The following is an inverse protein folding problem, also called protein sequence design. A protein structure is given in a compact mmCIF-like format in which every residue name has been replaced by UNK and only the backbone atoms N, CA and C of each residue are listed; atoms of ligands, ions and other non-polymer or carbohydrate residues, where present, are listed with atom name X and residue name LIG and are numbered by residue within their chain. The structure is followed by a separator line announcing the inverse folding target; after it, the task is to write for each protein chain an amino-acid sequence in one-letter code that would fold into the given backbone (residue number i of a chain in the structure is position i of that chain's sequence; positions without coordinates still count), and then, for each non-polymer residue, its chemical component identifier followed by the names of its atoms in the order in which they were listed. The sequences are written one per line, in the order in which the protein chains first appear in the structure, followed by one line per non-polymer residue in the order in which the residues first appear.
data_IF_605660281920
#
_entry.id   IF_605660281920
#
_cell.length_a   1.000
_cell.length_b   1.000
_cell.length_c   1.000
_cell.angle_alpha   90.00
_cell.angle_beta   90.00
_cell.angle_gamma   90.00
#
_symmetry.space_group_name_H-M   'P 1'
#
loop_
_entity.id
_entity.type
_entity.pdbx_description
1 polymer ?
#
# COMPACT_ATOMS: atom_id res chain seq x y z
N UNK A 1 -8.13 -9.48 -31.29
CA UNK A 1 -6.96 -8.43 -29.79
C UNK A 1 -7.96 -7.36 -29.26
N UNK A 2 -8.16 -7.93 -28.03
CA UNK A 2 -8.70 -7.06 -26.96
C UNK A 2 -8.06 -5.93 -26.75
N UNK A 3 -7.94 -4.58 -26.48
CA UNK A 3 -7.23 -3.82 -26.45
C UNK A 3 -7.77 -3.55 -24.49
N UNK A 4 -6.89 -4.32 -24.02
CA UNK A 4 -7.09 -3.82 -22.40
C UNK A 4 -6.41 -2.47 -22.39
N UNK A 5 -7.72 -1.09 -21.85
CA UNK A 5 -7.34 0.14 -21.68
C UNK A 5 -6.23 -0.51 -20.30
N UNK A 6 -5.28 -0.50 -20.11
CA UNK A 6 -4.41 0.24 -18.86
C UNK A 6 -5.34 0.74 -18.03
N UNK A 7 -5.51 -0.68 -17.06
CA UNK A 7 -6.05 0.28 -15.66
C UNK A 7 -5.53 0.94 -14.87
N UNK A 8 -5.94 2.35 -14.62
CA UNK A 8 -5.27 2.94 -13.87
C UNK A 8 -5.46 2.88 -11.84
N UNK A 9 -4.66 3.37 -11.32
CA UNK A 9 -4.41 3.02 -9.55
C UNK A 9 -5.07 4.64 -9.50
N UNK A 10 -5.70 4.76 -8.24
CA UNK A 10 -5.96 6.35 -7.91
C UNK A 10 -4.86 6.22 -7.05
N UNK A 11 -4.02 7.94 -6.83
CA UNK A 11 -2.79 8.36 -5.19
C UNK A 11 -3.78 9.16 -4.72
N UNK A 12 -3.87 9.20 -3.93
CA UNK A 12 -4.17 10.60 -3.06
C UNK A 12 -3.19 11.17 -2.49
N UNK A 13 -3.27 12.67 -2.95
CA UNK A 13 -2.60 13.61 -2.34
C UNK A 13 -2.97 14.16 -1.52
N UNK A 14 -2.22 14.72 -0.35
CA UNK A 14 -3.36 15.83 0.92
C UNK A 14 -2.22 16.61 1.16
N UNK A 15 -2.37 18.08 1.08
CA UNK A 15 -1.23 18.82 1.42
C UNK A 15 -2.19 20.19 1.72
N UNK A 16 -1.82 21.23 2.67
CA UNK A 16 -2.98 22.03 3.26
C UNK A 16 -2.90 23.02 1.81
N UNK A 17 -1.56 23.17 1.07
CA UNK A 17 -1.19 24.14 0.50
C UNK A 17 -1.57 23.89 -1.30
N UNK A 18 -2.47 24.72 -1.97
CA UNK A 18 -2.52 24.13 -3.11
C UNK A 18 -1.10 23.79 -4.28
N UNK A 19 -0.25 24.99 -4.06
CA UNK A 19 0.56 25.33 -4.31
C UNK A 19 1.79 23.99 -4.43
N UNK A 20 2.04 22.94 -3.76
CA UNK A 20 2.17 21.84 -3.36
C UNK A 20 1.67 20.69 -3.97
N UNK A 21 0.13 20.74 -4.08
CA UNK A 21 -0.55 19.79 -4.39
C UNK A 21 -0.15 19.57 -6.00
N UNK A 22 -0.19 20.98 -6.79
CA UNK A 22 -0.34 21.24 -8.08
C UNK A 22 1.23 21.01 -8.54
N UNK A 23 2.52 20.80 -7.79
CA UNK A 23 3.45 20.18 -7.81
C UNK A 23 3.78 18.66 -7.48
N UNK A 24 3.24 18.24 -6.39
CA UNK A 24 3.20 17.37 -6.54
C UNK A 24 2.54 16.14 -7.94
N UNK A 25 1.15 16.65 -8.63
CA UNK A 25 0.35 16.38 -9.49
C UNK A 25 1.68 16.81 -10.75
N UNK A 26 2.50 17.77 -11.30
CA UNK A 26 3.27 17.88 -11.73
C UNK A 26 4.45 16.54 -12.20
N UNK A 27 4.81 16.28 -10.67
CA UNK A 27 5.60 15.35 -10.54
C UNK A 27 4.97 13.54 -10.96
N UNK A 28 3.70 13.78 -10.46
CA UNK A 28 3.40 12.45 -10.68
C UNK A 28 2.57 12.08 -12.02
N UNK A 29 2.00 13.07 -12.62
CA UNK A 29 1.31 12.97 -13.97
C UNK A 29 2.13 12.24 -14.95
N UNK A 30 3.39 11.42 -14.78
CA UNK A 30 4.19 10.78 -16.10
C UNK A 30 3.48 9.25 -15.50
N UNK A 31 3.44 8.81 -14.33
CA UNK A 31 3.01 7.99 -13.99
C UNK A 31 1.27 7.52 -14.67
N UNK A 32 0.75 7.96 -15.04
CA UNK A 32 -0.29 8.04 -16.11
C UNK A 32 -1.46 7.45 -14.58
N UNK A 33 -1.27 8.13 -13.58
CA UNK A 33 -2.40 7.39 -12.51
C UNK A 33 -3.83 8.65 -12.38
N UNK A 34 -4.54 8.12 -11.88
CA UNK A 34 -5.16 9.16 -11.53
C UNK A 34 -5.37 9.47 -10.16
N UNK A 35 -4.80 11.13 -10.20
CA UNK A 35 -4.67 11.72 -8.98
C UNK A 35 -5.60 12.38 -8.42
N UNK A 36 -5.57 12.23 -6.80
CA UNK A 36 -6.83 12.89 -6.38
C UNK A 36 -5.94 13.70 -5.38
N UNK A 37 -6.61 15.08 -5.16
CA UNK A 37 -6.20 15.47 -4.30
C UNK A 37 -7.22 16.45 -3.20
N UNK A 38 -6.70 16.55 -1.98
CA UNK A 38 -7.26 17.02 -0.77
C UNK A 38 -6.29 18.09 0.42
N UNK A 39 -6.61 19.04 0.57
CA UNK A 39 -6.71 20.01 1.42
C UNK A 39 -6.55 19.94 3.02
N UNK A 40 -7.39 19.05 3.26
CA UNK A 40 -6.79 18.49 4.89
C UNK A 40 -7.19 17.03 4.87
N UNK A 41 -6.84 16.63 6.36
CA UNK A 41 -7.27 15.71 6.69
C UNK A 41 -8.59 15.20 6.69
N UNK A 42 -9.58 16.00 6.90
CA UNK A 42 -11.05 15.67 6.70
C UNK A 42 -11.33 15.37 5.72
N UNK A 43 -10.88 16.31 4.52
CA UNK A 43 -11.01 15.89 2.83
C UNK A 43 -10.24 14.08 2.56
N UNK A 44 -9.75 14.03 3.21
CA UNK A 44 -8.61 12.86 2.61
C UNK A 44 -9.11 11.60 3.53
N UNK A 45 -9.70 11.51 4.25
CA UNK A 45 -10.95 10.56 5.45
C UNK A 45 -12.18 10.54 4.67
N UNK A 46 -12.61 11.69 3.58
CA UNK A 46 -14.05 11.42 2.66
C UNK A 46 -13.96 10.92 1.72
N UNK A 47 -12.75 11.06 0.84
CA UNK A 47 -12.16 10.69 -0.46
C UNK A 47 -11.67 9.16 0.08
N UNK A 48 -11.08 8.80 0.67
CA UNK A 48 -10.59 7.30 1.18
C UNK A 48 -12.15 6.83 1.85
N UNK A 49 -13.32 7.48 2.06
CA UNK A 49 -14.80 6.30 1.99
C UNK A 49 -15.26 6.14 0.68
N UNK A 50 -15.24 6.62 -0.38
CA UNK A 50 -15.95 7.46 -1.37
C UNK A 50 -15.20 5.95 -2.43
N UNK A 51 -13.98 5.68 -2.21
CA UNK A 51 -12.82 5.25 -3.46
C UNK A 51 -11.67 4.39 -2.87
N UNK A 52 -11.16 3.64 -3.47
CA UNK A 52 -10.09 3.41 -3.06
C UNK A 52 -8.65 3.65 -3.77
N UNK A 53 -7.69 3.54 -2.91
CA UNK A 53 -6.64 4.51 -3.12
C UNK A 53 -5.35 2.86 -3.41
N UNK A 54 -4.30 3.49 -4.35
CA UNK A 54 -3.13 2.89 -4.05
C UNK A 54 -2.09 3.07 -2.94
N UNK A 55 -2.06 4.23 -3.02
CA UNK A 55 -1.02 5.13 -1.99
C UNK A 55 -1.37 6.38 -1.69
N UNK A 56 -1.32 6.84 -0.46
CA UNK A 56 -1.45 8.01 -0.02
C UNK A 56 -0.41 8.77 0.30
N UNK A 57 -0.23 9.92 -0.14
CA UNK A 57 1.19 11.00 -0.39
C UNK A 57 0.26 12.20 0.94
N UNK A 58 1.12 12.13 2.06
CA UNK A 58 0.57 12.76 2.99
C UNK A 58 0.92 13.71 4.04
N UNK A 59 0.88 14.86 3.81
CA UNK A 59 1.56 16.31 4.68
C UNK A 59 1.22 16.14 6.52
N UNK A 60 2.77 15.96 6.77
CA UNK A 60 2.19 15.86 8.08
C UNK A 60 2.35 17.54 8.75
N UNK A 61 2.68 18.27 8.17
CA UNK A 61 2.26 19.84 8.82
C UNK A 61 1.09 20.49 8.10
N UNK A 62 -0.08 20.41 8.67
CA UNK A 62 -1.34 20.45 8.09
C UNK A 62 -2.27 21.11 9.43
N UNK A 63 -2.65 22.60 9.09
CA UNK A 63 -3.89 23.12 10.25
C UNK A 63 -5.17 22.64 10.09
N UNK A 64 -5.55 22.30 11.86
CA UNK A 64 -6.42 21.54 12.34
C UNK A 64 -6.23 19.76 12.24
N UNK A 65 -6.88 18.74 11.52
CA UNK A 65 -6.13 17.54 11.41
C UNK A 65 -4.99 17.58 10.84
N UNK A 66 -3.80 17.13 11.52
CA UNK A 66 -2.11 16.70 10.90
C UNK A 66 -2.51 15.68 10.10
N UNK A 67 -1.18 15.54 9.88
CA UNK A 67 -0.96 14.08 8.80
C UNK A 67 -0.97 13.10 9.75
N UNK A 68 -0.11 12.66 11.11
CA UNK A 68 -0.18 11.97 12.17
C UNK A 68 -1.74 11.36 12.78
N UNK A 69 -2.27 12.87 12.95
CA UNK A 69 -4.02 12.37 13.42
C UNK A 69 -4.33 11.59 12.11
N UNK A 70 -4.40 11.95 10.89
CA UNK A 70 -4.88 11.58 9.48
C UNK A 70 -4.84 10.17 9.27
N UNK A 71 -3.42 9.62 9.84
CA UNK A 71 -3.06 8.42 9.38
C UNK A 71 -3.38 7.57 10.21
N UNK A 72 -3.49 8.13 11.39
CA UNK A 72 -3.66 7.26 12.96
C UNK A 72 -5.54 7.04 12.45
N UNK A 73 -5.97 8.07 11.81
CA UNK A 73 -7.72 7.74 11.50
C UNK A 73 -7.66 6.93 10.73
N UNK A 74 -7.01 6.52 9.35
CA UNK A 74 -6.99 5.96 8.26
C UNK A 74 -6.87 4.63 8.83
N UNK A 75 -6.18 3.95 9.64
CA UNK A 75 -5.26 2.92 9.99
C UNK A 75 -6.49 2.48 10.86
N UNK A 76 -6.89 2.74 11.89
CA UNK A 76 -8.03 2.71 12.68
C UNK A 76 -9.20 2.26 11.92
N UNK A 77 -9.37 2.32 10.67
CA UNK A 77 -10.59 2.21 9.54
C UNK A 77 -10.53 0.96 8.91
N UNK A 78 -10.94 -0.54 9.57
CA UNK A 78 -11.19 -2.10 8.79
C UNK A 78 -11.10 -1.42 7.07
N UNK A 79 -11.11 -0.54 6.63
CA UNK A 79 -11.73 -0.43 5.43
C UNK A 79 -10.56 0.21 4.57
N UNK A 80 -9.42 1.07 4.98
CA UNK A 80 -8.43 1.60 4.85
C UNK A 80 -7.32 1.53 5.40
N UNK A 81 -7.53 0.26 6.42
CA UNK A 81 -5.88 0.86 7.18
C UNK A 81 -4.63 -0.29 6.27
N UNK A 82 -4.99 -0.89 5.44
CA UNK A 82 -4.12 -1.60 4.33
C UNK A 82 -3.43 -0.33 3.49
N UNK A 83 -4.19 0.84 3.17
CA UNK A 83 -3.69 1.60 2.32
C UNK A 83 -2.52 2.26 2.58
N UNK A 84 -1.23 2.01 1.80
CA UNK A 84 -0.15 2.88 2.12
C UNK A 84 -0.12 4.16 2.26
N UNK A 85 0.97 4.69 3.40
CA UNK A 85 1.27 6.08 3.74
C UNK A 85 1.87 6.28 3.17
N UNK A 86 3.04 7.19 2.77
CA UNK A 86 3.86 8.15 2.18
C UNK A 86 4.51 9.52 3.27
N UNK A 87 4.75 9.84 4.20
CA UNK A 87 4.54 11.14 4.88
C UNK A 87 5.52 12.12 3.78
N UNK A 88 5.17 13.11 3.26
CA UNK A 88 5.97 14.40 3.50
C UNK A 88 6.16 15.41 4.25
N UNK A 89 7.50 15.53 4.68
CA UNK A 89 7.54 16.32 5.49
C UNK A 89 8.85 17.66 5.64
N UNK A 90 8.76 18.94 6.12
CA UNK A 90 9.71 19.93 5.84
C UNK A 90 11.11 19.68 7.02
N UNK A 91 11.12 18.61 7.54
CA UNK A 91 12.22 18.77 8.35
C UNK A 91 12.54 17.06 8.52
N UNK A 92 13.50 16.82 8.15
CA UNK A 92 14.19 15.75 8.73
C UNK A 92 14.71 16.51 10.38
N UNK A 93 13.87 16.40 10.75
CA UNK A 93 13.87 17.37 12.33
C UNK A 93 14.08 16.26 13.62
N UNK A 94 14.12 15.82 14.35
CA UNK A 94 13.86 14.68 15.22
C UNK A 94 13.79 13.24 15.16
N UNK A 95 14.57 12.44 15.40
CA UNK A 95 14.18 11.23 15.80
C UNK A 95 12.90 10.74 16.52
N UNK A 96 11.97 11.71 17.25
CA UNK A 96 11.12 11.31 17.65
C UNK A 96 9.48 11.55 16.65
N UNK A 97 10.24 12.25 15.99
CA UNK A 97 8.82 12.54 14.70
C UNK A 97 8.94 11.31 13.72
N UNK A 98 10.28 10.49 13.64
CA UNK A 98 10.51 9.70 12.63
C UNK A 98 9.61 8.44 13.72
N UNK A 99 10.01 8.27 14.82
CA UNK A 99 9.52 7.10 15.19
C UNK A 99 7.45 7.34 15.48
N UNK A 100 7.18 8.43 15.26
CA UNK A 100 5.92 9.23 15.67
C UNK A 100 5.22 8.33 14.47
N UNK A 101 5.86 8.61 13.20
CA UNK A 101 5.30 8.45 11.82
C UNK A 101 5.39 6.88 11.38
N UNK A 102 6.29 6.22 12.01
CA UNK A 102 6.41 4.99 12.09
C UNK A 102 5.00 4.09 12.82
N UNK A 103 4.68 5.10 14.37
CA UNK A 103 3.99 4.08 15.05
C UNK A 103 2.28 4.44 14.48
N UNK A 104 2.00 5.79 13.73
CA UNK A 104 1.17 5.85 12.93
C UNK A 104 0.30 5.13 11.59
N UNK A 105 1.50 4.08 11.42
CA UNK A 105 1.76 2.81 10.50
C UNK A 105 1.85 3.60 9.11
N UNK A 106 2.24 4.48 8.65
CA UNK A 106 3.36 4.95 7.41
C UNK A 106 4.43 3.88 7.09
N UNK A 107 3.97 3.61 5.77
CA UNK A 107 5.16 2.71 5.19
C UNK A 107 6.42 3.37 4.86
N UNK A 108 6.41 4.77 4.50
CA UNK A 108 7.86 5.81 3.88
C UNK A 108 7.68 6.68 4.19
N UNK A 109 8.84 7.78 4.60
CA UNK A 109 8.56 8.81 4.53
C UNK A 109 9.88 9.69 3.53
N UNK A 110 9.19 10.71 2.97
CA UNK A 110 9.97 11.62 2.53
C UNK A 110 10.57 13.15 2.82
N UNK A 111 11.52 13.75 2.83
CA UNK A 111 11.92 15.02 3.72
C UNK A 111 11.79 16.11 2.00
N UNK A 112 11.38 17.28 2.33
CA UNK A 112 11.14 18.13 1.06
C UNK A 112 12.12 19.45 1.81
N UNK A 113 13.18 19.73 0.96
CA UNK A 113 12.67 19.40 -0.34
C UNK A 113 13.42 17.83 -1.15
N UNK A 114 12.59 17.13 -2.23
CA UNK A 114 13.28 15.57 -1.98
C UNK A 114 13.44 15.83 -3.72
N UNK A 115 14.02 14.93 -4.13
CA UNK A 115 14.26 14.53 -5.79
C UNK A 115 12.76 13.81 -6.81
N UNK A 116 12.41 14.87 -7.49
CA UNK A 116 10.95 14.03 -8.03
C UNK A 116 10.85 12.93 -8.54
N UNK A 117 12.20 12.22 -9.24
CA UNK A 117 12.47 10.91 -9.44
C UNK A 117 12.29 9.63 -8.48
N UNK A 118 12.44 10.21 -7.36
CA UNK A 118 12.76 9.31 -6.31
C UNK A 118 11.79 9.16 -5.42
N UNK A 119 10.37 10.47 -5.56
CA UNK A 119 9.33 10.61 -5.35
C UNK A 119 8.15 9.64 -6.10
N UNK A 120 8.64 9.26 -7.66
CA UNK A 120 8.06 9.20 -8.90
C UNK A 120 8.42 7.11 -8.69
N UNK A 121 9.84 6.96 -8.45
CA UNK A 121 10.16 5.61 -8.45
C UNK A 121 8.95 4.70 -7.07
N UNK A 122 9.19 5.35 -5.71
CA UNK A 122 8.58 5.52 -4.90
C UNK A 122 6.75 5.38 -4.91
N UNK A 123 6.23 6.14 -5.33
CA UNK A 123 4.79 5.81 -5.22
C UNK A 123 4.53 4.50 -6.56
N UNK A 124 5.30 4.24 -7.66
CA UNK A 124 5.49 3.86 -8.94
C UNK A 124 5.45 2.05 -8.08
N UNK A 125 6.07 1.51 -7.19
CA UNK A 125 5.80 0.33 -6.34
C UNK A 125 4.81 0.18 -5.68
N UNK A 126 3.79 0.85 -5.22
CA UNK A 126 2.69 0.91 -4.30
C UNK A 126 1.24 1.14 -5.72
N UNK A 127 2.16 1.40 -6.48
CA UNK A 127 1.05 1.33 -8.13
C UNK A 127 0.60 0.18 -8.40
N UNK A 128 2.04 -0.61 -8.82
CA UNK A 128 2.34 -1.77 -9.37
C UNK A 128 1.54 -3.02 -8.93
N UNK A 129 2.13 -3.02 -7.28
CA UNK A 129 1.55 -3.53 -5.93
C UNK A 129 -0.08 -3.76 -6.22
N UNK A 130 -1.23 -2.57 -6.01
CA UNK A 130 -2.21 -2.35 -5.73
C UNK A 130 -2.59 -3.15 -7.50
N UNK A 131 -2.52 -2.40 -8.12
CA UNK A 131 -2.73 -3.51 -10.18
C UNK A 131 -2.77 -4.43 -9.98
N UNK A 132 -1.71 -5.29 -9.24
CA UNK A 132 -1.44 -6.78 -9.34
C UNK A 132 -2.30 -7.64 -8.28
N UNK A 133 -2.38 -6.96 -7.26
CA UNK A 133 -3.74 -7.45 -6.00
C UNK A 133 -4.84 -7.19 -6.33
N UNK A 134 -5.36 -6.31 -7.56
CA UNK A 134 -6.77 -6.24 -8.11
C UNK A 134 -6.60 -7.13 -9.16
N UNK A 135 -5.99 -7.43 -9.84
CA UNK A 135 -6.22 -8.38 -10.95
C UNK A 135 -6.78 -9.56 -10.38
N UNK A 136 -5.56 -10.04 -9.36
CA UNK A 136 -5.47 -11.02 -8.44
C UNK A 136 -7.00 -11.06 -8.02
N UNK A 137 -7.72 -10.35 -7.57
CA UNK A 137 -9.04 -10.24 -6.99
C UNK A 137 -10.15 -10.54 -7.55
N UNK A 138 -9.82 -9.79 -9.67
CA UNK A 138 -10.98 -10.03 -10.31
C UNK A 138 -10.86 -11.61 -11.11
N UNK A 139 -9.14 -12.22 -11.14
CA UNK A 139 -9.53 -13.61 -11.66
C UNK A 139 -9.92 -14.36 -10.39
N UNK A 140 -9.96 -14.15 -9.40
CA UNK A 140 -10.73 -14.98 -8.28
C UNK A 140 -11.77 -15.05 -8.41
N UNK A 141 -12.51 -13.84 -8.31
CA UNK A 141 -14.16 -13.98 -8.73
C UNK A 141 -14.31 -14.38 -9.98
N UNK A 142 -13.78 -14.38 -11.04
CA UNK A 142 -13.75 -15.41 -12.63
C UNK A 142 -13.81 -17.17 -12.18
N UNK A 143 -13.12 -17.28 -11.40
CA UNK A 143 -12.68 -18.98 -10.89
C UNK A 143 -13.47 -19.49 -9.98
N UNK A 144 -14.34 -18.70 -9.47
CA UNK A 144 -15.60 -19.53 -8.57
C UNK A 144 -14.20 -20.10 -7.42
N UNK A 145 -13.60 -20.08 -6.76
CA UNK A 145 -12.75 -19.94 -5.36
C UNK A 145 -11.97 -21.31 -5.90
N UNK A 146 -11.96 -22.25 -6.50
CA UNK A 146 -11.06 -23.54 -6.70
C UNK A 146 -9.80 -23.68 -7.10
N UNK A 147 -9.70 -22.47 -7.51
CA UNK A 147 -7.98 -22.43 -8.59
C UNK A 147 -7.22 -21.26 -7.36
N UNK A 148 -7.83 -20.40 -6.71
CA UNK A 148 -7.18 -19.01 -6.25
C UNK A 148 -6.23 -19.47 -5.20
N UNK A 149 -6.56 -20.23 -4.56
CA UNK A 149 -5.17 -20.43 -3.23
C UNK A 149 -4.28 -20.92 -4.23
N UNK A 150 -4.02 -22.18 -5.00
CA UNK A 150 -2.77 -22.33 -5.62
C UNK A 150 -2.22 -21.39 -6.42
N UNK A 151 -2.90 -20.66 -6.94
CA UNK A 151 -2.58 -19.28 -7.97
C UNK A 151 -2.19 -18.43 -6.73
N UNK A 152 -2.53 -18.01 -5.70
CA UNK A 152 -2.14 -16.72 -4.77
C UNK A 152 -0.79 -17.64 -4.27
N UNK A 153 -0.59 -18.75 -4.35
CA UNK A 153 0.65 -19.19 -3.20
C UNK A 153 1.95 -19.36 -4.08
N UNK A 154 1.85 -19.47 -5.69
CA UNK A 154 2.70 -19.84 -6.57
C UNK A 154 2.90 -18.21 -6.90
N UNK A 155 1.93 -17.20 -6.96
CA UNK A 155 2.44 -15.47 -6.59
C UNK A 155 3.56 -15.04 -5.51
N UNK A 156 2.83 -15.66 -4.26
CA UNK A 156 3.41 -15.26 -3.04
C UNK A 156 4.85 -15.66 -3.30
N UNK A 157 5.32 -16.85 -3.69
CA UNK A 157 6.43 -17.15 -3.76
C UNK A 157 7.43 -16.41 -4.75
N UNK A 158 6.84 -16.21 -6.03
CA UNK A 158 7.34 -15.54 -6.70
C UNK A 158 7.99 -13.76 -5.82
N UNK A 159 6.58 -13.31 -5.17
CA UNK A 159 7.47 -11.82 -4.48
C UNK A 159 8.63 -11.95 -3.19
N UNK A 160 8.50 -13.39 -2.21
CA UNK A 160 9.15 -13.73 -1.69
C UNK A 160 10.68 -14.13 -2.10
N UNK A 161 10.83 -14.36 -3.14
CA UNK A 161 12.18 -14.46 -3.92
C UNK A 161 12.47 -13.21 -4.38
N UNK A 162 11.87 -12.63 -4.83
CA UNK A 162 11.83 -11.02 -5.15
C UNK A 162 12.51 -10.13 -3.78
N UNK A 163 12.03 -10.27 -2.89
CA UNK A 163 11.95 -9.64 -1.49
C UNK A 163 13.53 -10.32 -1.37
N UNK A 164 13.26 -11.22 -1.06
CA UNK A 164 14.86 -12.24 -0.66
C UNK A 164 15.98 -11.89 -1.89
N UNK A 165 15.69 -11.79 -2.70
CA UNK A 165 17.24 -11.12 -3.59
C UNK A 165 17.30 -9.99 -3.49
N UNK A 166 16.20 -8.99 -3.23
CA UNK A 166 16.44 -7.40 -2.57
C UNK A 166 16.74 -6.89 -1.58
N UNK A 167 16.71 -8.24 -0.17
CA UNK A 167 17.69 -7.98 1.04
C UNK A 167 18.69 -8.62 0.36
N UNK A 168 19.29 -9.29 -0.19
CA UNK A 168 20.68 -10.00 -0.64
C UNK A 168 22.01 -8.97 -1.67
N UNK A 169 21.18 -7.68 -1.77
CA UNK A 169 21.97 -6.80 -2.32
C UNK A 169 22.80 -5.94 -1.09
N UNK A 170 24.06 -5.82 -2.02
CA UNK A 170 25.21 -5.33 -1.33
C UNK A 170 24.99 -3.87 -0.92
N UNK A 171 23.73 -3.38 -1.76
CA UNK A 171 23.85 -1.77 -1.31
C UNK A 171 22.43 -2.01 -0.07
N UNK A 172 22.06 -2.72 -0.03
CA UNK A 172 21.35 -2.87 1.17
C UNK A 172 21.76 -2.99 2.29
N UNK A 173 22.51 -3.81 2.47
CA UNK A 173 23.53 -3.95 3.64
C UNK A 173 24.82 -2.74 4.21
N UNK A 174 24.78 -2.14 3.28
CA UNK A 174 25.48 -0.90 3.07
C UNK A 174 24.99 0.48 4.25
N UNK A 175 23.65 0.26 3.87
CA UNK A 175 22.76 1.37 4.00
C UNK A 175 21.75 0.57 5.49
N UNK A 176 21.77 1.35 6.67
CA UNK A 176 20.65 0.77 7.41
C UNK A 176 19.29 1.41 7.44
N UNK A 177 19.04 2.08 6.49
CA UNK A 177 17.83 2.53 6.12
C UNK A 177 16.91 1.70 5.14
N UNK A 178 17.84 1.36 4.24
CA UNK A 178 17.35 0.31 2.98
C UNK A 178 17.18 -1.29 3.69
N UNK A 179 18.04 -1.78 5.11
CA UNK A 179 18.12 -2.53 5.35
C UNK A 179 16.89 -2.65 6.32
N UNK A 180 16.09 -1.64 6.81
CA UNK A 180 15.25 -1.62 7.49
C UNK A 180 14.22 -1.52 6.87
N UNK A 181 14.05 -1.01 5.46
CA UNK A 181 12.52 -1.15 4.71
C UNK A 181 12.71 -2.89 4.09
N UNK A 182 13.86 -3.55 3.51
CA UNK A 182 13.41 -4.85 3.13
C UNK A 182 13.42 -5.06 4.04
N UNK A 183 13.42 -5.45 5.88
CA UNK A 183 13.18 -6.41 6.53
C UNK A 183 11.19 -5.96 6.85
N UNK A 184 10.83 -4.76 6.73
CA UNK A 184 9.43 -4.67 6.73
C UNK A 184 9.01 -5.31 5.98
N UNK A 185 9.67 -5.03 4.76
CA UNK A 185 8.89 -5.89 3.18
C UNK A 185 8.84 -7.27 3.50
N UNK A 186 9.52 -8.24 4.34
CA UNK A 186 9.81 -9.40 4.36
C UNK A 186 8.75 -9.78 5.23
N UNK A 187 8.50 -8.89 6.31
CA UNK A 187 7.98 -9.41 7.29
C UNK A 187 5.89 -9.01 7.00
N UNK A 188 6.11 -8.06 5.90
CA UNK A 188 4.70 -7.81 5.46
C UNK A 188 4.61 -8.96 4.32
N UNK A 189 5.08 -9.34 3.97
CA UNK A 189 5.45 -10.79 2.49
C UNK A 189 4.79 -12.19 3.51
N UNK A 190 5.62 -11.94 5.23
CA UNK A 190 5.56 -13.27 5.90
C UNK A 190 3.70 -13.22 6.07
N UNK A 191 3.26 -12.13 7.05
CA UNK A 191 1.98 -12.30 7.13
C UNK A 191 1.26 -12.25 6.05
N UNK A 192 0.93 -12.04 4.85
CA UNK A 192 0.23 -12.73 3.56
C UNK A 192 0.27 -14.20 3.93
N UNK A 193 1.08 -14.61 4.02
CA UNK A 193 1.59 -15.93 3.64
C UNK A 193 0.73 -16.57 5.20
N UNK A 194 0.94 -15.97 6.25
CA UNK A 194 0.04 -16.77 7.12
C UNK A 194 -1.66 -16.43 6.72
N UNK A 195 -1.89 -15.25 6.53
CA UNK A 195 -3.21 -15.16 6.29
C UNK A 195 -3.91 -16.04 4.79
N UNK A 196 -3.17 -16.15 3.82
CA UNK A 196 -3.29 -17.12 2.91
C UNK A 196 -3.36 -19.08 3.41
N UNK A 197 -2.57 -19.30 4.05
CA UNK A 197 -3.13 -20.45 4.60
C UNK A 197 -4.20 -20.16 5.85
N UNK A 198 -4.48 -19.18 6.25
CA UNK A 198 -5.54 -19.21 6.80
C UNK A 198 -7.02 -19.56 6.45
N UNK A 199 -6.85 -18.68 5.36
CA UNK A 199 -7.68 -19.11 4.03
C UNK A 199 -8.22 -20.10 3.98
N UNK A 200 -7.24 -21.16 3.10
CA UNK A 200 -6.96 -22.58 2.80
C UNK A 200 -7.38 -23.60 3.64
N UNK A 201 -6.93 -23.07 4.98
CA UNK A 201 -7.66 -24.04 6.25
C UNK A 201 -8.83 -23.83 6.70
N UNK A 202 -9.24 -22.59 6.23
CA UNK A 202 -10.97 -22.39 6.43
C UNK A 202 -11.87 -22.67 5.58
N UNK A 203 -11.40 -22.66 4.39
CA UNK A 203 -11.84 -23.66 3.26
C UNK A 203 -12.35 -25.17 3.39
N UNK A 204 -11.18 -25.65 3.14
CA UNK A 204 -11.23 -27.54 3.46
C UNK A 204 -11.97 -27.53 4.47
N UNK A 205 -12.20 -26.96 6.20
CA UNK A 205 -13.14 -27.11 7.14
C UNK A 205 -14.89 -26.68 6.42
N UNK A 206 -15.26 -25.75 6.06
CA UNK A 206 -16.48 -25.58 5.29
C UNK A 206 -17.02 -26.67 4.26
N UNK A 207 -15.64 -27.26 3.47
CA UNK A 207 -16.14 -28.85 2.81
C UNK A 207 -16.42 -29.73 3.56
N UNK A 208 -15.35 -29.67 4.17
CA UNK A 208 -15.63 -31.15 5.14
C UNK A 208 -17.08 -31.43 6.20
N UNK A 209 -17.13 -29.97 5.92
CA UNK A 209 -18.88 -29.84 7.17
C UNK A 209 -20.22 -30.24 6.48
N UNK A 210 -19.96 -29.95 5.15
CA UNK A 210 -21.05 -29.64 3.94
C UNK A 210 -21.26 -31.62 3.32
N UNK A 211 -19.98 -32.09 3.47
CA UNK A 211 -20.06 -33.63 3.33
C UNK A 211 -20.37 -34.33 3.79
N UNK A 212 -20.98 -34.16 5.06
CA UNK A 212 -21.38 -35.00 6.25
C UNK A 212 -23.14 -35.26 5.82
N UNK A 213 -23.05 -36.46 5.41
CA UNK A 213 -24.81 -37.15 5.35
C UNK A 213 -25.56 -37.00 6.78
N UNK A 214 -26.00 -36.08 6.31
CA UNK A 214 -27.13 -35.93 7.57
C UNK A 214 -27.69 -37.01 8.19
N UNK A 215 -28.45 -37.06 9.66
CA UNK A 215 -28.74 -38.22 9.91
C UNK A 215 -29.73 -39.38 9.84
N UNK A 216 -30.15 -40.12 9.58
CA UNK A 216 -31.26 -40.77 8.51
C UNK A 216 -32.53 -40.89 9.51
#
# INVERSE_FOLDING_TARGET
MVSQVPRQARILLVDDRVENLIALDAILSPLNQILVSAQSGEQALEALRAEEFAVVLLDIVMPGMNGLETATRIKHDARTREVPIIFLTAAIAQPEQTFLSYAAGAVDYLAKPFDPGVLQAKVSVFVDLYLKASQLRDQAELLGGRGLAEQLSGRLEEVEEAVSALCSLPAVGRDAEATQVAARLAGRVDRLRDALDALDAGGARAHADRARPGPG
#
